data_IF_345174552003
#
_entry.id   IF_345174552003
#
_cell.length_a   1.000
_cell.length_b   1.000
_cell.length_c   1.000
_cell.angle_alpha   90.00
_cell.angle_beta   90.00
_cell.angle_gamma   90.00
#
_symmetry.space_group_name_H-M   'P 1'
#
loop_
_entity.id
_entity.type
_entity.pdbx_description
1 polymer ?
#
# COMPACT_ATOMS: atom_id res chain seq x y z
N UNK A 1 2.38 -18.73 17.93
CA UNK A 1 2.36 -19.14 16.55
C UNK A 1 0.48 -19.78 15.80
N UNK A 2 0.05 -18.33 15.08
CA UNK A 2 0.84 -17.69 14.15
C UNK A 2 -0.28 -16.32 14.19
N UNK A 3 0.01 -15.19 15.07
CA UNK A 3 -0.61 -13.64 14.62
C UNK A 3 0.74 -13.23 13.30
N UNK A 4 0.43 -14.06 12.23
CA UNK A 4 1.20 -13.08 11.21
C UNK A 4 0.70 -11.56 11.37
N UNK A 5 0.22 -11.09 11.97
CA UNK A 5 -0.22 -9.41 11.77
C UNK A 5 0.43 -9.21 10.22
N UNK A 6 -0.42 -9.31 9.14
CA UNK A 6 -0.46 -8.89 7.42
C UNK A 6 1.09 -7.20 8.41
N UNK A 7 2.01 -7.53 8.24
CA UNK A 7 2.71 -6.71 8.57
C UNK A 7 2.84 -5.99 6.59
N UNK A 8 1.82 -4.97 6.35
CA UNK A 8 1.87 -4.50 5.39
C UNK A 8 3.74 -3.98 4.42
N UNK A 9 4.03 -3.98 3.54
CA UNK A 9 5.20 -3.93 3.65
C UNK A 9 5.60 -2.37 3.28
N UNK A 10 5.18 -1.67 4.07
CA UNK A 10 5.39 -0.39 4.66
C UNK A 10 5.61 -0.08 6.19
N UNK A 11 6.10 0.84 6.24
CA UNK A 11 6.70 1.19 8.12
C UNK A 11 5.66 2.65 8.29
N UNK A 12 4.84 2.99 7.48
CA UNK A 12 4.33 4.29 7.32
C UNK A 12 2.53 3.90 8.05
N UNK A 13 1.86 5.12 8.32
CA UNK A 13 0.33 5.06 8.66
C UNK A 13 -0.45 4.86 6.95
N UNK A 14 -0.92 4.14 6.35
CA UNK A 14 -1.79 3.76 5.02
C UNK A 14 -3.18 4.38 5.32
N UNK A 15 -3.92 4.71 6.36
CA UNK A 15 -5.11 5.10 6.33
C UNK A 15 -5.60 6.24 5.10
N UNK A 16 -4.55 7.36 5.23
CA UNK A 16 -4.92 8.36 4.59
C UNK A 16 -4.67 7.57 2.70
N UNK A 17 -4.44 6.31 2.35
CA UNK A 17 -4.56 5.89 1.38
C UNK A 17 -5.82 5.24 1.09
N UNK A 18 -6.70 4.92 1.71
CA UNK A 18 -8.01 4.40 1.80
C UNK A 18 -8.25 4.33 0.70
N UNK A 19 -8.75 3.43 0.14
CA UNK A 19 -9.58 3.63 -1.72
C UNK A 19 -8.35 3.61 -2.74
N UNK A 20 -6.73 3.86 -2.79
CA UNK A 20 -6.11 4.22 -3.49
C UNK A 20 -5.24 2.99 -4.06
N UNK A 21 -4.68 3.02 -4.56
CA UNK A 21 -3.22 2.42 -4.81
C UNK A 21 -1.82 3.03 -4.47
N UNK A 22 -1.19 2.28 -3.94
CA UNK A 22 0.11 2.65 -3.68
C UNK A 22 1.20 1.78 -4.01
N UNK A 23 2.26 2.92 -4.25
CA UNK A 23 3.48 2.09 -4.86
C UNK A 23 4.98 2.01 -3.57
N UNK A 24 5.27 1.14 -3.61
CA UNK A 24 5.64 1.19 -2.33
C UNK A 24 7.43 0.37 -2.80
N UNK A 25 8.14 1.45 -2.22
CA UNK A 25 9.73 1.20 -2.95
C UNK A 25 10.67 0.93 -1.57
N UNK A 26 11.54 -0.04 -0.81
CA UNK A 26 11.83 0.05 -0.07
C UNK A 26 11.49 0.46 1.72
N UNK A 27 10.04 0.05 1.91
CA UNK A 27 9.29 -0.04 2.85
C UNK A 27 8.54 0.92 2.85
N UNK A 28 8.80 2.32 1.95
CA UNK A 28 7.78 3.57 1.85
C UNK A 28 7.56 3.87 0.63
N UNK A 29 6.26 4.47 0.74
CA UNK A 29 5.10 5.29 -0.42
C UNK A 29 6.19 5.57 -1.07
N UNK A 30 6.23 5.82 -2.22
CA UNK A 30 6.89 5.96 -3.21
C UNK A 30 5.82 6.66 -4.33
N UNK A 31 4.51 6.46 -3.89
CA UNK A 31 3.56 6.43 -5.45
C UNK A 31 2.40 6.22 -4.76
N UNK A 32 1.24 7.20 -5.22
CA UNK A 32 0.01 6.98 -5.22
C UNK A 32 -0.83 7.28 -6.37
N UNK A 33 -1.57 6.36 -6.86
CA UNK A 33 -2.46 6.32 -7.75
C UNK A 33 -4.33 6.14 -7.45
N UNK A 34 -5.13 6.43 -8.30
CA UNK A 34 -6.24 5.76 -8.02
C UNK A 34 -6.30 4.64 -9.12
N UNK A 35 -5.42 3.99 -10.14
CA UNK A 35 -4.62 2.82 -10.78
C UNK A 35 -3.90 2.15 -10.28
N UNK A 36 -3.34 0.99 -10.43
CA UNK A 36 -1.84 0.73 -9.92
C UNK A 36 -0.73 0.85 -11.38
N UNK A 37 -1.19 1.71 -12.55
CA UNK A 37 -0.40 2.24 -13.40
C UNK A 37 0.43 3.37 -13.07
N UNK A 38 -0.96 4.10 -12.53
CA UNK A 38 -0.58 5.94 -11.79
C UNK A 38 0.04 5.52 -10.87
N UNK A 39 -0.14 4.79 -9.74
CA UNK A 39 1.01 4.51 -8.48
C UNK A 39 2.63 4.08 -9.05
N UNK A 40 2.57 3.12 -10.23
CA UNK A 40 3.35 2.33 -10.89
C UNK A 40 4.59 3.57 -11.10
N UNK A 41 3.89 4.84 -11.85
CA UNK A 41 4.13 5.63 -12.67
C UNK A 41 5.08 6.99 -11.70
N UNK A 42 4.10 7.34 -11.05
CA UNK A 42 4.17 8.23 -10.01
C UNK A 42 5.66 7.65 -8.71
N UNK A 43 5.89 6.57 -9.01
CA UNK A 43 7.06 5.83 -8.43
C UNK A 43 8.16 5.79 -8.76
N UNK A 44 8.09 5.32 -10.38
CA UNK A 44 8.83 5.65 -11.28
C UNK A 44 9.92 7.15 -11.21
N UNK A 45 8.78 8.04 -11.47
CA UNK A 45 9.48 9.32 -11.36
C UNK A 45 10.26 9.64 -10.12
N UNK A 46 9.71 9.37 -8.98
CA UNK A 46 10.47 9.38 -7.81
C UNK A 46 11.65 8.67 -7.98
N UNK A 47 11.69 7.10 -7.88
CA UNK A 47 13.14 6.24 -8.01
C UNK A 47 13.09 5.43 -9.46
N UNK A 48 13.15 5.75 -10.55
CA UNK A 48 13.38 5.59 -12.16
C UNK A 48 14.13 3.74 -11.74
N UNK A 49 15.26 4.08 -11.10
CA UNK A 49 15.53 2.56 -11.08
C UNK A 49 15.35 1.59 -9.90
N UNK A 50 14.00 1.82 -9.04
CA UNK A 50 13.67 0.96 -7.55
C UNK A 50 12.28 0.82 -8.69
N UNK A 51 11.79 -0.89 -8.77
CA UNK A 51 10.88 -1.42 -8.81
C UNK A 51 10.17 -1.44 -7.91
N UNK A 52 9.10 -0.72 -7.86
CA UNK A 52 7.66 -1.14 -6.85
C UNK A 52 7.05 -1.53 -6.60
N UNK A 53 6.93 -1.93 -5.11
CA UNK A 53 5.24 -3.33 -5.13
C UNK A 53 4.34 -2.35 -5.15
N UNK A 54 3.35 -3.05 -6.09
CA UNK A 54 1.81 -2.20 -5.82
C UNK A 54 0.78 -2.95 -4.91
N UNK A 55 0.24 -1.84 -4.30
CA UNK A 55 -0.33 -2.65 -3.02
C UNK A 55 -2.11 -1.45 -3.51
N UNK A 56 -2.95 -2.38 -3.34
CA UNK A 56 -4.07 -1.51 -3.14
C UNK A 56 -4.88 -2.17 -2.16
N UNK A 57 -5.28 0.15 -1.27
CA UNK A 57 -5.67 -0.25 0.07
C UNK A 57 -7.06 -0.19 0.06
N UNK A 58 -7.32 -1.07 0.69
CA UNK A 58 -9.09 -1.09 0.56
C UNK A 58 -9.30 0.11 1.63
N UNK A 59 -10.73 0.49 0.95
CA UNK A 59 -11.26 1.70 1.50
C UNK A 59 -11.95 1.48 3.12
N UNK A 60 -12.41 0.41 3.19
CA UNK A 60 -13.25 -0.03 4.59
C UNK A 60 -11.81 -1.03 5.27
N UNK A 61 -11.60 -0.98 6.25
CA UNK A 61 -10.48 -2.10 7.17
C UNK A 61 -11.11 -3.39 7.18
N UNK A 62 -11.24 -4.38 6.52
CA UNK A 62 -11.33 -5.12 7.47
C UNK A 62 -11.94 -5.26 8.46
N UNK A 63 -13.48 -4.99 8.62
CA UNK A 63 -14.51 -5.06 9.65
C UNK A 63 -14.65 -7.02 9.97
N UNK A 64 -13.35 -7.19 10.68
CA UNK A 64 -13.74 -7.71 11.36
C UNK A 64 -14.10 -7.71 12.55
N UNK A 65 -15.75 -7.26 12.69
CA UNK A 65 -16.56 -7.51 13.66
C UNK A 65 -16.67 -8.96 14.11
N UNK A 66 -16.10 -9.65 14.98
CA UNK A 66 -16.70 -10.70 16.09
C UNK A 66 -18.48 -10.95 15.46
N UNK A 67 -18.50 -12.10 14.63
CA UNK A 67 -19.04 -13.45 15.79
C UNK A 67 -19.55 -12.71 17.19
N UNK A 68 -20.61 -12.87 16.84
CA UNK A 68 -22.00 -13.06 17.94
C UNK A 68 -22.48 -14.61 18.14
#
# INVERSE_FOLDING_TARGET
MLEETRRLPVDEDIEPYAGKWIAIVRRRVAGVGTTAQEARLAAKRNRPKDEPILLKVPEHGIHLRDQV
#
